data_IF_116680026977
#
_entry.id   IF_116680026977
#
_cell.length_a   1.000
_cell.length_b   1.000
_cell.length_c   1.000
_cell.angle_alpha   90.00
_cell.angle_beta   90.00
_cell.angle_gamma   90.00
#
_symmetry.space_group_name_H-M   'P 1'
#
loop_
_entity.id
_entity.type
_entity.pdbx_description
1 polymer ?
#
# COMPACT_ATOMS: atom_id res chain seq x y z
N UNK A 1 -6.69 -37.05 1.69
CA UNK A 1 -5.88 -36.25 0.82
C UNK A 1 -6.84 -35.25 1.00
N UNK A 2 -6.87 -33.72 2.16
CA UNK A 2 -7.43 -32.49 2.49
C UNK A 2 -6.88 -31.72 1.75
N UNK A 3 -8.04 -31.05 0.76
CA UNK A 3 -7.59 -29.40 0.47
C UNK A 3 -8.67 -29.32 -0.43
N UNK A 4 -9.50 -28.18 -0.22
CA UNK A 4 -9.34 -26.77 -0.72
C UNK A 4 -10.16 -25.84 -0.39
N UNK A 5 -10.24 -25.00 0.63
CA UNK A 5 -11.02 -23.76 0.83
C UNK A 5 -10.93 -22.70 0.22
N UNK A 6 -11.78 -22.39 -1.09
CA UNK A 6 -11.88 -21.51 -1.93
C UNK A 6 -12.94 -20.55 -1.43
N UNK A 7 -12.04 -19.38 -1.78
CA UNK A 7 -12.85 -18.35 -1.20
C UNK A 7 -13.29 -17.55 -2.73
N UNK A 8 -14.54 -17.72 -2.74
CA UNK A 8 -15.30 -17.03 -3.41
C UNK A 8 -15.73 -15.68 -3.63
N UNK A 9 -15.11 -14.68 -4.58
CA UNK A 9 -15.21 -13.39 -4.78
C UNK A 9 -16.23 -12.55 -5.26
N UNK A 10 -17.83 -12.29 -5.07
CA UNK A 10 -19.02 -11.92 -5.77
C UNK A 10 -19.03 -10.89 -6.46
N UNK A 11 -18.87 -10.33 -7.86
CA UNK A 11 -18.83 -8.78 -7.98
C UNK A 11 -20.72 -8.78 -8.56
N UNK A 12 -20.89 -7.37 -8.26
CA UNK A 12 -22.58 -7.14 -8.90
C UNK A 12 -21.87 -6.38 -9.74
N UNK A 13 -22.39 -6.00 -11.18
CA UNK A 13 -21.68 -5.23 -12.06
C UNK A 13 -23.37 -5.49 -12.68
N UNK A 14 -23.35 -3.54 -13.31
CA UNK A 14 -24.76 -3.24 -13.91
C UNK A 14 -24.27 -3.64 -15.78
N UNK A 15 -25.04 -4.73 -16.71
CA UNK A 15 -24.48 -4.83 -18.34
C UNK A 15 -26.01 -4.34 -18.72
N UNK A 16 -25.82 -3.71 -20.10
CA UNK A 16 -26.46 -3.32 -20.58
C UNK A 16 -27.01 -4.54 -21.60
N UNK A 17 -28.09 -5.34 -22.07
CA UNK A 17 -28.27 -6.36 -22.71
C UNK A 17 -29.10 -5.79 -24.33
N UNK A 18 -29.23 -6.11 -24.91
CA UNK A 18 -29.96 -5.89 -26.20
C UNK A 18 -31.08 -7.17 -26.55
N UNK A 19 -32.35 -6.54 -26.36
CA UNK A 19 -33.38 -7.61 -27.04
C UNK A 19 -33.26 -8.00 -28.54
N UNK A 20 -33.91 -9.12 -29.40
CA UNK A 20 -34.20 -9.11 -30.57
C UNK A 20 -34.66 -8.23 -31.19
N UNK A 21 -35.24 -7.08 -30.83
CA UNK A 21 -35.75 -5.51 -31.40
C UNK A 21 -34.42 -4.77 -31.15
N UNK A 22 -34.29 -5.22 -30.77
CA UNK A 22 -32.54 -3.58 -30.20
C UNK A 22 -33.04 -2.76 -29.31
N UNK A 23 -33.72 -3.08 -28.17
CA UNK A 23 -34.31 -2.45 -27.00
C UNK A 23 -32.92 -2.93 -25.96
N UNK A 24 -32.47 -1.60 -25.21
CA UNK A 24 -31.74 -1.39 -24.86
C UNK A 24 -31.80 -1.19 -22.92
N UNK A 25 -31.75 -3.00 -22.30
CA UNK A 25 -32.26 -3.26 -21.04
C UNK A 25 -31.04 -3.14 -19.58
N UNK A 26 -31.14 -2.42 -19.10
CA UNK A 26 -30.18 -2.46 -18.10
C UNK A 26 -30.15 -3.94 -17.02
N UNK A 27 -29.31 -4.92 -16.94
CA UNK A 27 -29.86 -6.16 -15.73
C UNK A 27 -28.41 -5.99 -15.21
N UNK A 28 -28.83 -6.48 -13.98
CA UNK A 28 -27.52 -6.80 -12.92
C UNK A 28 -26.83 -8.41 -13.39
N UNK A 29 -26.09 -8.23 -13.41
CA UNK A 29 -25.47 -9.55 -13.66
C UNK A 29 -24.69 -9.86 -12.17
N UNK A 30 -24.53 -11.02 -12.18
CA UNK A 30 -23.62 -11.61 -10.65
C UNK A 30 -22.74 -12.63 -11.61
N UNK A 31 -21.47 -11.82 -11.43
CA UNK A 31 -19.96 -12.73 -11.74
C UNK A 31 -19.63 -13.55 -10.71
N UNK A 32 -19.94 -14.86 -10.97
CA UNK A 32 -18.75 -15.64 -9.95
C UNK A 32 -17.73 -15.84 -10.33
N UNK A 33 -16.71 -15.74 -9.78
CA UNK A 33 -15.48 -16.51 -10.21
C UNK A 33 -14.67 -16.97 -9.31
N UNK A 34 -14.08 -18.55 -9.69
CA UNK A 34 -13.29 -19.47 -8.93
C UNK A 34 -12.13 -19.51 -9.35
N UNK A 35 -10.86 -19.51 -8.19
CA UNK A 35 -9.79 -19.54 -8.65
C UNK A 35 -9.03 -21.00 -7.72
N UNK A 36 -8.57 -21.53 -8.77
CA UNK A 36 -7.78 -22.59 -7.96
C UNK A 36 -6.44 -22.63 -8.50
N UNK A 37 -5.94 -23.04 -7.08
CA UNK A 37 -4.45 -22.88 -6.86
C UNK A 37 -3.40 -23.94 -7.90
N UNK A 38 -3.07 -22.61 -8.92
CA UNK A 38 -2.03 -23.16 -9.86
C UNK A 38 -2.89 -22.92 -11.44
N UNK A 39 -3.86 -22.55 -11.36
CA UNK A 39 -4.50 -22.10 -12.91
C UNK A 39 -5.15 -20.99 -13.18
N UNK A 40 -5.26 -20.15 -14.08
CA UNK A 40 -5.70 -18.67 -14.24
C UNK A 40 -7.39 -19.12 -13.70
N UNK A 41 -7.93 -17.93 -13.19
CA UNK A 41 -9.53 -18.36 -12.76
C UNK A 41 -10.19 -18.57 -13.90
N UNK A 42 -11.02 -19.66 -13.82
CA UNK A 42 -12.32 -19.45 -14.80
C UNK A 42 -12.99 -18.75 -14.29
N UNK A 43 -13.81 -17.90 -14.63
CA UNK A 43 -14.87 -17.39 -14.77
C UNK A 43 -16.05 -17.98 -15.57
N UNK A 44 -16.96 -19.80 -14.69
CA UNK A 44 -17.34 -19.92 -15.30
C UNK A 44 -18.98 -20.05 -14.90
N UNK A 45 -19.50 -19.14 -14.71
CA UNK A 45 -20.73 -18.75 -14.71
C UNK A 45 -21.07 -17.01 -14.77
N UNK A 46 -21.80 -16.53 -15.60
CA UNK A 46 -22.77 -15.54 -15.37
C UNK A 46 -24.49 -15.63 -14.59
N UNK A 47 -25.10 -15.16 -13.78
CA UNK A 47 -26.07 -15.52 -13.53
C UNK A 47 -26.89 -13.81 -13.71
N UNK A 48 -27.95 -13.90 -14.52
CA UNK A 48 -28.63 -12.58 -15.01
C UNK A 48 -29.76 -12.43 -14.06
N UNK A 49 -29.69 -11.93 -12.64
CA UNK A 49 -30.98 -11.40 -11.63
C UNK A 49 -31.90 -10.53 -12.76
N UNK A 50 -32.63 -11.05 -13.31
CA UNK A 50 -33.89 -10.93 -13.87
C UNK A 50 -34.78 -10.67 -12.49
N UNK A 51 -35.34 -9.12 -12.35
CA UNK A 51 -36.38 -8.86 -11.48
C UNK A 51 -37.49 -8.66 -12.76
N UNK A 52 -37.86 -9.48 -13.07
CA UNK A 52 -39.61 -9.76 -13.65
C UNK A 52 -40.29 -11.18 -14.54
N UNK A 53 -41.17 -12.14 -14.00
CA UNK A 53 -41.51 -13.10 -13.98
C UNK A 53 -41.84 -13.71 -16.05
N UNK A 54 -41.51 -12.86 -16.61
CA UNK A 54 -42.09 -13.16 -18.34
C UNK A 54 -40.80 -12.86 -19.28
N UNK A 55 -39.93 -13.42 -19.53
CA UNK A 55 -39.94 -13.78 -21.12
C UNK A 55 -38.80 -14.96 -20.95
N UNK A 56 -39.46 -15.60 -22.02
CA UNK A 56 -39.16 -17.26 -22.16
C UNK A 56 -37.57 -16.91 -22.70
N UNK A 57 -36.82 -18.11 -22.29
CA UNK A 57 -35.40 -18.23 -23.15
C UNK A 57 -34.47 -17.72 -24.36
N UNK A 58 -34.14 -16.23 -23.68
CA UNK A 58 -32.96 -16.05 -25.00
C UNK A 58 -31.82 -16.48 -24.59
N UNK A 59 -31.58 -17.58 -25.01
CA UNK A 59 -30.41 -18.73 -25.06
C UNK A 59 -29.75 -17.60 -26.42
N UNK A 60 -29.42 -16.47 -25.97
CA UNK A 60 -28.55 -15.38 -27.41
C UNK A 60 -27.01 -15.11 -26.64
N UNK A 61 -25.86 -15.98 -27.18
CA UNK A 61 -24.78 -15.84 -27.73
C UNK A 61 -24.13 -15.57 -26.33
N UNK A 62 -23.42 -16.87 -25.54
CA UNK A 62 -22.50 -17.42 -25.74
C UNK A 62 -21.72 -17.16 -26.91
N UNK A 63 -21.54 -16.06 -27.74
CA UNK A 63 -20.12 -15.56 -28.41
C UNK A 63 -18.96 -15.64 -27.32
N UNK A 64 -18.53 -17.09 -27.37
CA UNK A 64 -17.22 -16.95 -26.86
C UNK A 64 -16.72 -16.63 -28.35
N UNK A 65 -16.77 -15.05 -28.73
CA UNK A 65 -15.48 -14.58 -29.67
C UNK A 65 -14.24 -15.13 -28.71
N UNK A 66 -13.27 -16.14 -29.87
CA UNK A 66 -12.23 -16.72 -29.25
C UNK A 66 -11.60 -15.40 -28.47
N UNK A 67 -11.69 -15.03 -27.59
CA UNK A 67 -10.81 -14.41 -26.98
C UNK A 67 -10.26 -15.03 -26.76
N UNK A 68 -8.69 -15.08 -27.16
CA UNK A 68 -7.50 -16.01 -27.27
C UNK A 68 -7.04 -15.71 -25.61
N UNK A 69 -7.44 -16.27 -24.66
CA UNK A 69 -7.06 -16.79 -23.33
C UNK A 69 -5.51 -16.71 -23.32
N UNK A 70 -4.95 -17.16 -24.56
CA UNK A 70 -3.36 -17.03 -24.31
C UNK A 70 -2.58 -15.54 -24.52
N UNK A 71 -3.34 -14.57 -24.17
CA UNK A 71 -3.07 -13.47 -24.20
C UNK A 71 -3.74 -12.23 -22.70
N UNK A 72 -4.33 -13.16 -22.30
CA UNK A 72 -5.14 -12.70 -20.60
C UNK A 72 -3.68 -12.20 -20.32
N UNK A 73 -2.64 -11.57 -21.12
CA UNK A 73 -1.92 -10.84 -19.25
C UNK A 73 -2.85 -10.47 -18.54
N UNK A 74 -2.82 -11.50 -17.14
CA UNK A 74 -3.66 -10.86 -15.88
C UNK A 74 -2.78 -9.98 -15.67
N UNK A 75 -3.30 -8.69 -15.32
CA UNK A 75 -3.11 -7.10 -15.48
C UNK A 75 -1.86 -7.90 -14.25
N UNK A 76 -0.54 -7.88 -14.58
CA UNK A 76 0.89 -7.71 -13.75
C UNK A 76 0.66 -6.68 -12.79
N UNK A 77 0.36 -6.17 -12.14
CA UNK A 77 0.65 -4.14 -11.46
C UNK A 77 2.38 -4.31 -11.37
N UNK A 78 2.13 -4.22 -12.56
CA UNK A 78 3.47 -3.60 -12.99
C UNK A 78 4.03 -3.06 -12.04
N UNK A 79 5.25 -2.68 -10.94
CA UNK A 79 5.94 -2.04 -10.34
C UNK A 79 6.05 -0.38 -11.47
N UNK A 80 5.56 0.32 -10.46
CA UNK A 80 4.99 1.86 -11.36
C UNK A 80 6.01 2.68 -10.25
N UNK A 81 6.51 3.83 -10.77
CA UNK A 81 6.77 5.36 -9.84
C UNK A 81 6.01 6.44 -11.00
N UNK A 82 4.96 6.45 -10.37
CA UNK A 82 4.09 8.01 -10.84
C UNK A 82 4.90 9.52 -10.38
N UNK A 83 5.49 10.24 -11.17
CA UNK A 83 6.04 11.80 -10.79
C UNK A 83 5.22 12.77 -11.13
N UNK A 84 4.75 13.52 -9.98
CA UNK A 84 4.03 14.58 -9.82
C UNK A 84 4.78 15.77 -8.58
N UNK A 85 3.88 16.18 -7.94
CA UNK A 85 4.12 16.72 -7.09
C UNK A 85 4.75 15.72 -5.76
N UNK A 86 4.57 14.93 -5.88
CA UNK A 86 4.83 13.52 -5.22
C UNK A 86 5.54 12.58 -5.71
N UNK A 87 6.11 11.74 -5.46
CA UNK A 87 6.80 10.40 -6.20
C UNK A 87 6.16 9.45 -5.67
N UNK A 88 5.00 8.36 -6.44
CA UNK A 88 4.52 7.56 -5.72
C UNK A 88 5.02 6.60 -6.52
N UNK A 89 5.70 5.50 -5.46
CA UNK A 89 6.29 4.24 -5.79
C UNK A 89 5.41 3.12 -5.56
N UNK A 90 4.67 2.05 -6.48
CA UNK A 90 3.86 1.05 -5.88
C UNK A 90 4.04 -0.41 -6.71
N UNK A 91 3.59 -1.41 -6.30
CA UNK A 91 3.73 -2.69 -6.93
C UNK A 91 5.23 -3.44 -6.29
N UNK A 92 4.21 -4.88 -6.55
CA UNK A 92 5.05 -6.02 -5.66
C UNK A 92 6.54 -6.56 -5.98
N UNK A 93 6.85 -6.12 -7.45
CA UNK A 93 8.48 -5.93 -7.89
C UNK A 93 9.41 -5.03 -7.58
N UNK A 94 8.58 -3.66 -6.19
CA UNK A 94 9.98 -3.15 -5.91
C UNK A 94 10.33 -3.64 -4.83
N UNK A 95 11.77 -4.09 -4.40
CA UNK A 95 11.96 -4.52 -3.51
C UNK A 95 13.43 -4.12 -2.77
N UNK A 96 13.42 -2.54 -3.44
CA UNK A 96 14.29 -1.63 -2.77
C UNK A 96 13.45 -0.32 -2.87
N UNK A 97 14.03 1.06 -2.32
CA UNK A 97 13.68 2.26 -2.93
C UNK A 97 14.39 3.29 -3.83
N UNK A 98 13.99 3.36 -4.98
CA UNK A 98 14.66 3.21 -6.39
C UNK A 98 14.97 4.36 -6.21
N UNK A 99 16.54 4.79 -6.29
CA UNK A 99 17.76 5.56 -6.37
C UNK A 99 17.82 6.95 -7.65
N UNK A 100 16.63 6.42 -9.46
CA UNK A 100 16.79 7.40 -10.11
C UNK A 100 15.51 8.06 -10.53
N UNK A 101 15.05 8.36 -9.34
CA UNK A 101 13.85 9.24 -9.03
C UNK A 101 14.62 10.71 -9.35
N UNK A 102 13.77 11.72 -9.40
CA UNK A 102 13.95 13.59 -9.33
C UNK A 102 14.93 13.44 -8.29
N UNK A 103 15.81 14.33 -8.95
CA UNK A 103 16.69 14.71 -6.96
C UNK A 103 16.44 15.85 -6.19
N UNK A 104 15.16 16.68 -7.02
CA UNK A 104 14.48 17.47 -6.44
C UNK A 104 13.15 17.06 -5.38
N UNK A 105 12.96 15.93 -5.45
CA UNK A 105 11.87 15.09 -5.16
C UNK A 105 11.84 16.04 -3.56
N UNK A 106 10.50 16.43 -2.95
CA UNK A 106 10.26 16.52 -2.14
C UNK A 106 9.25 15.45 -0.70
N UNK A 107 8.87 14.78 -2.00
CA UNK A 107 7.72 13.95 -0.70
C UNK A 107 7.64 12.13 -1.75
N UNK A 108 8.12 11.50 -1.08
CA UNK A 108 7.90 9.87 -1.26
C UNK A 108 6.98 9.34 -0.81
N UNK A 109 6.49 8.84 -1.87
CA UNK A 109 5.45 7.80 -1.15
C UNK A 109 5.76 6.57 -1.63
N UNK A 110 5.69 5.13 -1.04
CA UNK A 110 6.24 3.83 -1.43
C UNK A 110 4.92 2.70 -0.80
N UNK A 111 4.00 2.24 -1.41
CA UNK A 111 3.21 1.38 -1.16
C UNK A 111 2.92 0.06 -1.89
N UNK A 112 2.50 -1.09 -1.11
CA UNK A 112 2.43 -2.43 -1.60
C UNK A 112 3.77 -2.92 -2.00
N UNK A 113 4.72 -2.43 -1.41
CA UNK A 113 6.00 -2.85 -2.19
C UNK A 113 6.47 -4.40 -1.46
N UNK A 114 7.52 -5.04 -1.89
CA UNK A 114 8.10 -6.07 -1.29
C UNK A 114 9.50 -6.18 -0.48
N UNK A 115 9.72 -4.99 0.06
CA UNK A 115 11.09 -4.22 0.61
C UNK A 115 10.79 -5.27 1.51
N UNK A 116 11.82 -5.64 2.04
CA UNK A 116 11.94 -6.24 3.07
C UNK A 116 12.96 -5.70 4.47
N UNK A 117 13.93 -5.00 4.12
CA UNK A 117 14.65 -3.78 4.89
C UNK A 117 14.80 -2.65 3.74
N UNK A 118 15.42 -1.82 4.72
CA UNK A 118 15.45 -0.45 4.37
C UNK A 118 16.81 0.00 4.48
N UNK A 119 17.62 0.42 3.47
CA UNK A 119 19.22 0.84 3.24
C UNK A 119 18.67 2.25 3.84
N UNK A 120 19.76 3.49 4.16
CA UNK A 120 20.19 4.52 4.26
C UNK A 120 20.29 4.91 2.76
N UNK A 121 20.95 4.15 2.28
CA UNK A 121 21.63 4.58 1.61
C UNK A 121 21.06 5.09 -0.43
N UNK A 122 19.66 4.64 0.32
CA UNK A 122 18.43 4.86 -1.21
C UNK A 122 17.95 5.85 -1.00
N UNK A 123 18.40 6.80 0.30
CA UNK A 123 17.84 8.24 0.19
C UNK A 123 18.79 9.04 -0.20
N UNK A 124 20.09 8.55 -0.07
CA UNK A 124 21.34 9.69 -0.28
C UNK A 124 20.64 10.48 -1.57
N UNK A 125 20.18 10.08 -2.82
CA UNK A 125 20.03 11.20 -3.76
C UNK A 125 18.72 12.33 -3.44
N UNK A 126 18.22 12.08 -2.88
CA UNK A 126 17.34 12.89 -2.07
C UNK A 126 16.83 13.67 -0.84
N UNK A 127 18.24 13.12 -0.05
CA UNK A 127 18.37 14.19 1.51
C UNK A 127 18.32 15.52 1.44
N UNK A 128 18.59 16.33 0.46
CA UNK A 128 19.11 18.29 0.17
C UNK A 128 17.57 18.51 -0.23
N UNK A 129 16.34 18.04 -0.67
CA UNK A 129 15.06 18.28 -0.89
C UNK A 129 13.76 17.81 -0.47
N UNK A 130 14.95 16.34 0.21
CA UNK A 130 12.96 15.29 0.92
C UNK A 130 12.70 16.09 2.24
N UNK A 131 11.25 15.94 2.43
CA UNK A 131 10.65 16.66 3.37
C UNK A 131 9.56 15.95 4.13
N UNK A 132 8.81 14.83 3.22
CA UNK A 132 7.44 14.37 3.67
C UNK A 132 7.85 12.62 2.94
N UNK A 133 7.92 11.75 4.24
CA UNK A 133 8.22 10.15 3.57
C UNK A 133 6.68 9.29 3.79
N UNK A 134 6.28 8.53 3.02
CA UNK A 134 5.03 7.44 3.47
C UNK A 134 5.44 6.32 3.03
N UNK A 135 5.38 5.24 4.27
CA UNK A 135 5.49 3.89 3.64
C UNK A 135 4.22 3.36 3.98
N UNK A 136 3.91 2.78 2.95
CA UNK A 136 2.77 2.13 3.72
C UNK A 136 2.66 0.76 2.48
N UNK A 137 1.67 -0.74 3.87
CA UNK A 137 1.40 -1.85 2.72
C UNK A 137 2.41 -2.57 2.45
N UNK A 138 3.75 -2.35 3.37
CA UNK A 138 5.18 -2.78 3.29
C UNK A 138 4.96 -4.46 4.83
N UNK A 139 4.22 -5.15 3.86
CA UNK A 139 3.86 -6.54 4.38
C UNK A 139 5.07 -7.01 5.05
N UNK A 140 6.36 -7.10 3.81
CA UNK A 140 7.25 -7.83 4.36
C UNK A 140 8.10 -7.05 4.96
N UNK A 141 8.38 -6.03 5.24
CA UNK A 141 9.43 -5.04 5.94
C UNK A 141 9.76 -5.63 7.51
N UNK A 142 10.83 -5.54 7.80
CA UNK A 142 11.16 -6.41 9.05
C UNK A 142 12.10 -4.96 9.59
N UNK A 143 12.54 -4.75 9.27
CA UNK A 143 14.13 -3.33 9.71
C UNK A 143 14.29 -2.38 8.77
N UNK A 144 14.62 -1.47 9.43
CA UNK A 144 14.90 0.06 8.73
C UNK A 144 15.95 0.37 9.25
N UNK A 145 17.17 0.48 8.24
CA UNK A 145 18.45 0.77 9.16
C UNK A 145 18.77 2.30 9.95
N UNK A 146 19.65 1.96 10.88
CA UNK A 146 20.11 3.47 11.73
C UNK A 146 20.57 4.70 10.76
N UNK A 147 19.27 5.48 11.14
CA UNK A 147 20.14 6.84 10.52
C UNK A 147 19.63 6.85 8.72
N UNK A 148 18.39 6.22 8.83
CA UNK A 148 18.05 6.18 7.38
C UNK A 148 17.42 7.72 7.18
N UNK A 149 17.00 8.50 7.85
CA UNK A 149 16.33 9.74 8.15
C UNK A 149 17.83 10.94 8.69
N UNK A 150 19.00 10.49 8.64
CA UNK A 150 19.49 11.15 9.51
C UNK A 150 20.16 12.32 7.81
N UNK A 151 20.53 13.66 8.32
CA UNK A 151 20.88 14.83 7.82
C UNK A 151 19.81 14.95 6.63
N UNK A 152 19.22 15.03 6.85
CA UNK A 152 17.77 15.46 6.00
C UNK A 152 17.13 16.48 6.41
N UNK A 153 17.29 17.64 5.99
CA UNK A 153 17.10 18.99 6.63
C UNK A 153 16.34 19.52 6.45
N UNK A 154 15.64 18.96 5.60
CA UNK A 154 13.84 19.73 5.76
C UNK A 154 12.95 19.18 5.54
N UNK A 155 13.27 17.39 6.57
CA UNK A 155 12.46 16.69 6.86
C UNK A 155 11.08 17.08 7.83
N UNK A 156 9.71 16.97 7.51
CA UNK A 156 8.67 17.12 8.16
C UNK A 156 7.86 15.91 8.61
N UNK A 157 7.83 14.99 7.82
CA UNK A 157 6.72 14.02 8.40
C UNK A 157 7.44 12.62 7.91
N UNK A 158 7.41 11.87 8.75
CA UNK A 158 7.36 10.61 8.80
C UNK A 158 6.25 9.28 8.65
N UNK A 159 5.52 8.82 7.73
CA UNK A 159 4.61 7.71 8.45
C UNK A 159 4.90 6.63 7.93
N UNK A 160 4.66 5.91 8.28
CA UNK A 160 4.53 4.18 8.45
C UNK A 160 3.30 3.43 8.80
N UNK A 161 3.30 2.77 7.97
CA UNK A 161 1.81 2.51 8.13
C UNK A 161 1.25 0.94 7.49
N UNK A 162 0.85 -0.05 8.15
CA UNK A 162 0.48 -1.56 7.74
C UNK A 162 1.81 -2.17 7.13
N UNK A 163 3.10 -2.27 8.32
CA UNK A 163 4.33 -2.88 8.28
C UNK A 163 4.21 -3.95 9.34
N UNK A 164 3.17 -5.21 9.40
CA UNK A 164 3.10 -6.04 10.51
C UNK A 164 4.46 -6.81 11.39
N UNK A 165 5.37 -6.79 10.37
CA UNK A 165 6.73 -7.45 10.75
C UNK A 165 7.30 -6.35 11.13
N UNK A 166 7.49 -5.41 11.21
CA UNK A 166 8.41 -3.97 11.85
C UNK A 166 8.11 -4.50 13.50
N UNK A 167 9.11 -4.68 13.86
CA UNK A 167 8.98 -5.00 15.29
C UNK A 167 9.85 -4.30 16.44
N UNK A 168 10.99 -3.45 15.72
CA UNK A 168 12.23 -2.86 16.35
C UNK A 168 12.22 -1.82 15.10
N UNK A 169 12.75 -0.51 15.67
CA UNK A 169 13.08 0.97 15.39
C UNK A 169 14.78 1.26 15.75
N UNK A 170 15.15 0.30 16.01
CA UNK A 170 16.70 1.13 17.11
C UNK A 170 17.20 2.22 16.11
N UNK A 171 17.58 3.19 16.57
CA UNK A 171 17.96 4.70 16.18
C UNK A 171 17.69 5.14 14.79
N UNK A 172 16.47 4.61 14.69
CA UNK A 172 15.35 5.08 13.42
C UNK A 172 15.39 7.12 13.41
N UNK A 173 15.72 7.34 14.11
CA UNK A 173 15.59 9.48 14.04
C UNK A 173 17.32 9.68 14.44
N UNK A 174 18.14 8.88 14.44
CA UNK A 174 19.52 9.12 14.85
C UNK A 174 19.96 9.90 13.71
N UNK A 175 20.83 10.98 14.06
CA UNK A 175 21.03 12.15 13.11
C UNK A 175 20.11 12.99 12.87
N UNK A 176 18.90 13.29 13.20
CA UNK A 176 17.67 14.03 12.82
C UNK A 176 18.16 15.30 12.93
N UNK A 177 18.34 15.93 12.01
CA UNK A 177 19.76 17.70 12.34
C UNK A 177 17.74 18.44 12.20
N UNK A 178 16.79 18.11 11.31
CA UNK A 178 15.81 19.05 10.61
C UNK A 178 15.22 19.44 11.92
N UNK A 179 15.13 20.99 12.00
CA UNK A 179 14.03 21.79 12.92
C UNK A 179 13.10 22.00 12.45
N UNK A 180 12.32 21.09 11.43
CA UNK A 180 10.84 21.33 11.11
C UNK A 180 10.08 19.91 11.33
N UNK A 181 10.72 18.63 11.81
CA UNK A 181 10.06 17.40 12.27
C UNK A 181 9.09 17.54 13.01
N UNK A 182 8.24 17.48 12.56
CA UNK A 182 6.82 18.22 13.64
C UNK A 182 5.42 16.71 13.50
N UNK A 183 5.89 15.54 12.64
CA UNK A 183 4.84 14.54 12.63
C UNK A 183 5.78 13.17 12.17
N UNK A 184 5.61 12.42 13.46
CA UNK A 184 6.10 11.03 13.41
C UNK A 184 4.75 9.98 13.69
N UNK A 185 4.32 9.10 12.53
CA UNK A 185 3.15 8.27 12.57
C UNK A 185 4.01 7.06 12.52
N UNK A 186 3.81 6.46 13.00
CA UNK A 186 3.78 4.87 13.07
C UNK A 186 2.90 4.19 13.36
N UNK A 187 2.09 3.51 12.45
CA UNK A 187 0.38 2.72 13.03
C UNK A 187 0.30 1.36 12.55
N UNK A 188 -0.18 0.32 12.66
CA UNK A 188 -1.15 -1.08 12.31
C UNK A 188 0.61 -1.59 12.02
N UNK A 189 1.51 -1.93 12.92
CA UNK A 189 2.86 -1.99 12.57
C UNK A 189 2.89 -3.16 14.13
N UNK A 190 3.93 -4.08 14.33
CA UNK A 190 4.50 -4.80 15.14
C UNK A 190 5.41 -4.17 15.71
N UNK A 191 5.18 -2.89 16.06
CA UNK A 191 6.18 -2.58 16.89
C UNK A 191 5.86 -2.49 18.08
N UNK A 192 7.20 -3.09 18.83
CA UNK A 192 6.57 -3.64 20.43
C UNK A 192 7.29 -2.66 21.63
N UNK A 193 8.24 -1.41 21.05
CA UNK A 193 8.89 -0.71 21.44
C UNK A 193 8.45 1.00 21.64
N UNK A 194 8.46 1.63 22.30
CA UNK A 194 8.72 2.93 21.72
C UNK A 194 10.11 3.79 20.93
N UNK A 195 9.88 4.36 19.88
CA UNK A 195 10.64 4.86 19.43
C UNK A 195 11.82 5.44 20.33
N UNK A 196 13.05 5.46 19.92
CA UNK A 196 14.50 6.32 20.39
C UNK A 196 13.99 8.10 20.24
N UNK A 197 12.73 8.60 20.56
CA UNK A 197 12.54 10.03 20.17
C UNK A 197 13.49 11.06 20.85
N UNK A 198 14.37 10.67 21.69
CA UNK A 198 15.47 11.94 22.88
C UNK A 198 16.76 12.21 21.22
N UNK A 199 16.47 11.50 19.96
CA UNK A 199 17.52 11.82 19.30
C UNK A 199 16.79 13.13 18.29
N UNK A 200 15.91 13.66 18.93
CA UNK A 200 15.43 14.78 18.36
C UNK A 200 15.55 16.20 19.11
N UNK A 201 16.25 16.78 18.01
CA UNK A 201 16.51 18.08 18.88
C UNK A 201 15.37 18.84 19.67
N UNK A 202 15.95 19.65 20.91
CA UNK A 202 14.63 20.07 22.01
C UNK A 202 14.31 21.50 20.86
N UNK A 203 14.98 21.93 19.77
CA UNK A 203 14.10 22.99 19.14
C UNK A 203 12.93 22.20 17.82
N UNK A 204 13.06 21.28 18.08
CA UNK A 204 11.59 20.46 17.60
C UNK A 204 10.46 21.01 18.37
N UNK A 205 9.24 21.14 17.97
CA UNK A 205 8.04 20.90 18.49
C UNK A 205 7.28 20.30 17.86
N UNK A 206 7.05 18.89 18.11
CA UNK A 206 6.29 17.72 18.01
C UNK A 206 4.53 18.00 18.10
N UNK A 207 3.99 18.10 16.68
CA UNK A 207 2.96 18.47 16.70
C UNK A 207 1.47 17.35 16.47
N UNK A 208 2.41 15.81 16.18
CA UNK A 208 1.45 14.95 16.01
C UNK A 208 3.10 13.63 16.08
N UNK A 209 2.55 12.86 17.05
CA UNK A 209 2.93 12.17 17.22
C UNK A 209 1.51 10.85 17.33
N UNK A 210 1.83 9.73 17.09
CA UNK A 210 0.90 8.55 16.52
C UNK A 210 1.50 7.35 16.57
N UNK A 211 1.14 6.22 17.47
CA UNK A 211 1.71 5.23 17.73
C UNK A 211 0.13 4.33 17.75
N UNK A 212 -0.50 4.39 17.11
CA UNK A 212 -2.01 3.64 17.41
C UNK A 212 -1.65 2.56 16.89
N UNK A 213 -2.87 1.24 17.28
CA UNK A 213 -2.65 0.01 16.50
C UNK A 213 -1.22 -0.72 16.58
N UNK A 214 0.26 -0.54 17.52
CA UNK A 214 0.67 -1.51 17.28
C UNK A 214 0.85 -2.34 18.90
N UNK A 215 1.90 -3.26 18.86
CA UNK A 215 1.97 -4.28 19.65
C UNK A 215 2.88 -3.41 21.04
N UNK A 216 2.89 -2.13 21.02
CA UNK A 216 3.78 -1.76 22.19
C UNK A 216 3.90 -2.52 23.70
N UNK A 217 4.80 -2.82 24.41
CA UNK A 217 4.78 -3.64 25.77
C UNK A 217 5.69 -2.80 26.42
N UNK A 218 6.74 -1.84 26.20
CA UNK A 218 7.70 -1.36 26.52
C UNK A 218 8.43 0.01 26.25
N UNK A 219 8.26 0.85 26.93
CA UNK A 219 8.80 2.12 27.03
C UNK A 219 10.31 2.10 27.56
N UNK A 220 11.44 1.96 26.75
CA UNK A 220 12.85 2.47 27.17
C UNK A 220 13.04 3.70 27.93
N UNK A 221 14.11 3.34 28.96
CA UNK A 221 14.58 4.64 29.52
C UNK A 221 14.62 5.93 28.44
N UNK A 222 14.59 7.26 28.73
CA UNK A 222 14.74 8.38 27.85
C UNK A 222 14.30 8.45 26.63
N UNK A 223 13.34 7.21 26.31
CA UNK A 223 13.00 7.07 24.97
C UNK A 223 12.34 8.17 24.63
N UNK A 224 11.41 8.95 25.37
CA UNK A 224 11.02 9.86 25.29
C UNK A 224 11.56 11.10 25.81
N UNK A 225 12.28 12.55 25.15
CA UNK A 225 12.06 13.69 25.34
C UNK A 225 12.00 14.57 23.71
N UNK A 226 11.29 15.03 24.24
CA UNK A 226 10.46 15.90 23.14
C UNK A 226 10.13 17.06 23.52
N UNK A 227 9.85 17.96 22.53
CA UNK A 227 8.91 19.22 22.97
C UNK A 227 7.37 18.69 22.42
N UNK A 228 6.09 18.75 23.22
CA UNK A 228 5.50 18.72 21.92
C UNK A 228 3.78 20.03 22.52
N UNK A 229 3.56 19.91 21.43
CA UNK A 229 1.88 21.07 21.66
C UNK A 229 1.37 20.60 21.33
N UNK A 230 0.14 21.15 22.36
CA UNK A 230 -1.47 20.92 22.18
C UNK A 230 -2.11 21.48 21.84
N UNK A 231 -2.96 20.80 20.85
CA UNK A 231 -3.92 21.84 20.02
C UNK A 231 -5.00 21.69 20.30
#
# INVERSE_FOLDING_TARGET
MRLINSRQKHHLGISELLDTRNHVHRVRVRVVCVSVRQSVGVCVFAKIIAGRKDMRYMLLCIVVMNIDYTNMEVLKERSKCEIGSEVHCYGKEITYIPTDLPRNLTKLVITEANIEYISKEWLDPYRPHLRDITLSNLLYLRDIEQGTFANIPNLRTLYISHAPRLKYLSGLLKGVTSSTFYSLRIVFTGLVEVPELHHLTENNTMFLLDLDHNEIERLPRNSIRIVAEQV
#
